data_IF_701004164452
#
_entry.id   IF_701004164452
#
_cell.length_a   1.000
_cell.length_b   1.000
_cell.length_c   1.000
_cell.angle_alpha   90.00
_cell.angle_beta   90.00
_cell.angle_gamma   90.00
#
_symmetry.space_group_name_H-M   'P 1'
#
loop_
_entity.id
_entity.type
_entity.pdbx_description
1 polymer ?
#
# COMPACT_ATOMS: atom_id res chain seq x y z
N UNK A 1 -49.75 -45.17 36.35
CA UNK A 1 -48.60 -43.95 36.16
C UNK A 1 -48.18 -43.58 35.24
N UNK A 2 -47.96 -42.48 34.66
CA UNK A 2 -48.04 -40.92 33.92
C UNK A 2 -46.96 -40.87 34.08
N UNK A 3 -45.74 -41.06 33.29
CA UNK A 3 -44.94 -40.63 33.31
C UNK A 3 -44.34 -39.23 32.37
N UNK A 4 -44.15 -38.35 33.12
CA UNK A 4 -43.77 -36.95 32.44
C UNK A 4 -42.53 -36.75 31.79
N UNK A 5 -42.59 -36.43 30.85
CA UNK A 5 -41.12 -36.78 30.23
C UNK A 5 -40.82 -35.00 30.26
N UNK A 6 -39.92 -34.40 30.66
CA UNK A 6 -39.58 -32.72 31.50
C UNK A 6 -38.16 -32.99 30.11
N UNK A 7 -38.25 -32.04 28.74
CA UNK A 7 -37.55 -32.03 27.72
C UNK A 7 -36.98 -30.76 28.20
N UNK A 8 -35.61 -31.02 28.36
CA UNK A 8 -34.71 -29.36 28.90
C UNK A 8 -34.27 -29.12 27.74
N UNK A 9 -34.89 -27.64 26.88
CA UNK A 9 -34.59 -26.99 25.82
C UNK A 9 -32.81 -26.64 26.81
N UNK A 10 -31.97 -26.39 25.73
CA UNK A 10 -30.67 -26.15 25.90
C UNK A 10 -30.90 -25.02 25.02
N UNK A 11 -30.95 -23.91 25.26
CA UNK A 11 -30.51 -22.37 24.21
C UNK A 11 -29.16 -22.21 24.72
N UNK A 12 -28.29 -23.29 23.66
CA UNK A 12 -26.93 -22.94 23.26
C UNK A 12 -27.16 -21.35 22.49
N UNK A 13 -26.45 -20.38 23.59
CA UNK A 13 -26.05 -18.91 23.11
C UNK A 13 -24.81 -19.35 22.17
N UNK A 14 -25.15 -19.36 20.55
CA UNK A 14 -24.47 -19.50 19.45
C UNK A 14 -23.59 -18.41 19.67
N UNK A 15 -22.32 -17.82 20.39
CA UNK A 15 -21.69 -16.89 20.36
C UNK A 15 -21.79 -16.68 19.23
N UNK A 16 -22.26 -15.64 17.80
CA UNK A 16 -22.01 -15.63 17.03
C UNK A 16 -20.78 -14.57 16.62
N UNK A 17 -19.44 -14.78 16.00
CA UNK A 17 -18.46 -13.46 15.89
C UNK A 17 -19.01 -12.35 15.22
N UNK A 18 -18.91 -11.33 16.22
CA UNK A 18 -19.19 -10.10 15.60
C UNK A 18 -18.07 -10.01 14.31
N UNK A 19 -19.25 -9.49 13.01
CA UNK A 19 -18.28 -9.04 12.03
C UNK A 19 -17.75 -7.73 12.40
N UNK A 20 -16.01 -7.64 11.85
CA UNK A 20 -15.47 -6.63 12.39
C UNK A 20 -15.73 -5.92 10.93
N UNK A 21 -16.50 -4.57 11.26
CA UNK A 21 -16.67 -3.64 10.11
C UNK A 21 -15.42 -2.64 9.49
N UNK A 22 -15.15 -2.61 8.78
CA UNK A 22 -14.02 -1.68 8.19
C UNK A 22 -13.94 -0.23 8.50
N UNK A 23 -12.35 0.03 9.32
CA UNK A 23 -12.48 1.09 10.13
C UNK A 23 -13.01 2.71 8.61
N UNK A 24 -14.27 3.58 9.11
CA UNK A 24 -14.38 5.06 7.92
C UNK A 24 -12.71 5.19 7.77
N UNK A 25 -12.08 5.91 8.18
CA UNK A 25 -10.73 6.50 8.08
C UNK A 25 -10.24 5.94 7.05
N UNK A 26 -9.83 3.69 6.89
CA UNK A 26 -9.20 3.51 6.51
C UNK A 26 -9.47 3.34 5.12
N UNK A 27 -11.18 2.95 4.72
CA UNK A 27 -12.26 3.16 4.03
C UNK A 27 -11.67 4.57 2.83
N UNK A 28 -11.93 5.51 3.85
CA UNK A 28 -11.26 6.93 2.65
C UNK A 28 -9.80 6.68 2.13
N UNK A 29 -9.22 6.55 2.99
CA UNK A 29 -7.76 6.83 2.31
C UNK A 29 -7.62 5.50 1.51
N UNK A 30 -7.49 4.12 1.75
CA UNK A 30 -7.81 3.39 0.56
C UNK A 30 -8.43 4.09 -0.66
N UNK A 31 -9.11 4.55 -0.37
CA UNK A 31 -9.97 5.08 -1.94
C UNK A 31 -8.99 6.46 -2.27
N UNK A 32 -8.52 6.47 -1.71
CA UNK A 32 -7.07 7.94 -2.08
C UNK A 32 -5.97 6.73 -2.74
N UNK A 33 -5.29 5.69 -2.37
CA UNK A 33 -4.61 5.05 -2.69
C UNK A 33 -4.81 4.60 -4.09
N UNK A 34 -6.14 3.90 -4.14
CA UNK A 34 -6.15 3.52 -5.30
C UNK A 34 -6.79 4.74 -6.17
N UNK A 35 -7.08 5.97 -6.09
CA UNK A 35 -7.01 6.47 -7.36
C UNK A 35 -5.87 7.42 -7.28
N UNK A 36 -4.40 7.19 -6.72
CA UNK A 36 -3.26 7.38 -6.78
C UNK A 36 -2.88 6.73 -7.92
N UNK A 37 -3.04 5.36 -7.87
CA UNK A 37 -2.57 4.24 -8.06
C UNK A 37 -2.70 3.84 -9.90
N UNK A 38 -4.57 4.54 -10.15
CA UNK A 38 -4.82 4.64 -11.04
C UNK A 38 -4.07 5.60 -12.12
N UNK A 39 -4.38 6.96 -11.59
CA UNK A 39 -3.80 8.36 -12.23
C UNK A 39 -1.97 7.44 -12.55
N UNK A 40 -1.38 7.07 -11.61
CA UNK A 40 0.24 6.37 -11.65
C UNK A 40 -0.31 5.91 -13.32
N UNK A 41 -0.59 4.82 -13.06
CA UNK A 41 -0.77 3.68 -13.95
C UNK A 41 -1.27 4.02 -15.53
N UNK A 42 -2.22 5.44 -15.30
CA UNK A 42 -2.60 5.76 -16.31
C UNK A 42 -1.52 6.77 -17.20
N UNK A 43 -0.93 7.24 -16.11
CA UNK A 43 0.40 8.30 -16.67
C UNK A 43 1.54 7.28 -17.10
N UNK A 44 1.87 5.96 -17.00
CA UNK A 44 3.01 5.51 -17.52
C UNK A 44 4.17 6.22 -17.83
N UNK A 45 4.34 6.45 -16.45
CA UNK A 45 5.77 7.25 -16.35
C UNK A 45 6.00 6.54 -15.25
N UNK A 46 7.69 5.50 -15.35
CA UNK A 46 8.21 4.59 -13.82
C UNK A 46 9.63 5.10 -14.19
N UNK A 47 10.23 4.91 -12.97
CA UNK A 47 11.69 4.86 -12.40
C UNK A 47 12.23 4.09 -13.53
N UNK A 48 13.28 5.02 -14.23
CA UNK A 48 14.07 3.78 -15.25
C UNK A 48 15.50 4.48 -15.36
N UNK A 49 16.27 2.96 -15.72
CA UNK A 49 18.09 3.86 -16.24
C UNK A 49 18.33 4.66 -17.13
N UNK A 50 19.85 5.41 -17.32
CA UNK A 50 20.24 5.62 -18.27
C UNK A 50 19.46 5.00 -19.83
N UNK A 51 19.25 4.05 -20.12
CA UNK A 51 18.97 3.32 -21.28
C UNK A 51 16.89 3.06 -21.61
N UNK A 52 16.72 4.17 -20.34
CA UNK A 52 14.96 3.61 -20.26
C UNK A 52 14.49 2.61 -20.07
N UNK A 53 15.17 1.68 -19.48
CA UNK A 53 14.87 0.27 -18.86
C UNK A 53 14.00 0.45 -16.93
N UNK A 54 12.49 -0.11 -16.77
CA UNK A 54 12.12 0.38 -15.60
C UNK A 54 13.22 -0.62 -14.53
N UNK A 55 13.34 0.90 -13.67
CA UNK A 55 14.01 0.40 -11.79
C UNK A 55 13.30 -0.49 -11.30
N UNK A 56 13.92 -0.93 -9.98
CA UNK A 56 13.37 -1.49 -8.89
C UNK A 56 14.04 -0.49 -7.87
N UNK A 57 13.06 0.80 -7.80
CA UNK A 57 14.33 1.89 -6.90
C UNK A 57 13.17 2.67 -6.83
N UNK A 58 13.28 3.40 -5.21
CA UNK A 58 12.19 4.59 -4.74
C UNK A 58 12.17 5.56 -6.09
N UNK A 59 13.07 6.42 -6.29
CA UNK A 59 13.10 7.22 -6.92
C UNK A 59 14.51 7.38 -7.89
N UNK A 60 14.07 7.23 -9.04
CA UNK A 60 15.11 7.62 -10.06
C UNK A 60 16.37 8.71 -10.17
N UNK A 61 17.21 8.41 -10.67
CA UNK A 61 18.09 9.85 -11.34
C UNK A 61 17.28 11.32 -11.79
N UNK A 62 16.13 11.06 -12.21
CA UNK A 62 15.30 12.31 -12.83
C UNK A 62 14.48 12.55 -11.70
N UNK A 63 14.08 12.03 -10.61
CA UNK A 63 13.02 12.12 -9.57
C UNK A 63 11.83 11.64 -9.51
N UNK A 64 11.14 10.46 -11.13
CA UNK A 64 10.43 9.90 -11.36
C UNK A 64 10.56 8.60 -9.61
N UNK A 65 9.12 8.58 -9.48
CA UNK A 65 8.94 7.55 -8.40
C UNK A 65 8.83 5.94 -8.54
N UNK A 66 8.81 5.05 -8.11
CA UNK A 66 8.17 4.26 -8.05
C UNK A 66 6.87 3.86 -7.55
N UNK A 67 5.78 3.28 -7.64
CA UNK A 67 3.92 3.31 -7.50
C UNK A 67 3.89 3.41 -5.92
N UNK A 68 4.59 2.81 -5.23
CA UNK A 68 4.72 3.02 -3.59
C UNK A 68 5.40 4.18 -3.02
N UNK A 69 6.43 4.95 -3.52
CA UNK A 69 6.93 6.67 -3.07
C UNK A 69 5.90 7.32 -3.60
N UNK A 70 5.24 7.01 -4.90
CA UNK A 70 4.25 8.06 -5.06
C UNK A 70 2.78 8.48 -4.98
N UNK A 71 2.97 6.78 -4.01
CA UNK A 71 1.06 6.93 -2.87
C UNK A 71 2.04 7.45 -1.89
N UNK A 72 2.93 6.95 -0.93
CA UNK A 72 3.60 7.59 0.10
C UNK A 72 3.85 9.59 0.03
N UNK A 73 4.32 9.96 -1.10
CA UNK A 73 4.36 11.17 -1.72
C UNK A 73 3.05 11.83 -1.41
N UNK A 74 1.79 11.53 -2.36
CA UNK A 74 0.97 11.92 -2.74
C UNK A 74 -0.46 12.28 -1.44
N UNK A 75 0.03 11.20 -0.83
CA UNK A 75 -0.38 10.69 0.78
C UNK A 75 -0.17 12.11 1.83
N UNK A 76 0.45 13.28 1.29
CA UNK A 76 1.24 13.78 2.36
C UNK A 76 2.55 14.13 3.13
N UNK A 77 3.16 12.77 2.28
CA UNK A 77 4.39 12.26 3.25
C UNK A 77 5.70 12.44 2.07
N UNK A 78 6.28 13.80 1.74
CA UNK A 78 7.42 13.38 1.25
C UNK A 78 8.28 13.73 1.57
N UNK A 79 8.49 13.64 2.53
CA UNK A 79 9.52 13.22 3.90
C UNK A 79 10.18 12.22 4.36
N UNK A 80 8.83 11.00 4.17
CA UNK A 80 9.32 9.34 4.07
C UNK A 80 9.66 9.01 3.28
N UNK A 81 9.59 9.52 1.82
CA UNK A 81 10.15 9.05 0.60
C UNK A 81 11.18 9.71 0.52
N UNK A 82 11.94 10.75 0.87
CA UNK A 82 13.08 11.30 1.08
C UNK A 82 14.03 10.67 2.23
N UNK A 83 13.75 10.00 3.01
CA UNK A 83 13.97 9.34 4.42
C UNK A 83 14.61 7.76 3.47
N UNK A 84 13.64 7.51 2.91
CA UNK A 84 14.19 6.06 2.64
C UNK A 84 15.09 6.13 1.23
N UNK A 85 15.10 7.10 0.50
CA UNK A 85 15.80 7.34 -0.72
C UNK A 85 17.13 7.58 -0.09
N UNK A 86 17.17 8.10 0.56
CA UNK A 86 18.33 8.57 1.37
C UNK A 86 18.68 7.46 2.15
N UNK A 87 18.41 6.62 2.84
CA UNK A 87 19.11 5.44 3.78
C UNK A 87 19.03 4.38 2.94
N UNK A 88 18.43 3.63 1.95
CA UNK A 88 18.42 2.66 0.66
C UNK A 88 17.29 3.22 -0.35
N UNK A 89 17.51 3.43 -1.45
CA UNK A 89 16.60 3.62 -2.25
C UNK A 89 16.31 1.98 -2.78
N UNK A 90 16.50 1.43 -2.39
CA UNK A 90 16.24 -0.78 -3.11
C UNK A 90 15.34 -0.99 -1.91
N UNK A 91 15.33 0.20 -0.57
CA UNK A 91 14.36 -0.52 0.58
C UNK A 91 12.76 -1.41 0.07
N UNK A 92 12.47 -2.17 0.89
CA UNK A 92 11.59 -3.57 0.58
C UNK A 92 10.31 -3.17 1.40
N UNK A 93 9.55 -2.50 1.62
CA UNK A 93 8.60 -2.15 2.13
C UNK A 93 8.23 -3.60 3.38
N UNK A 94 7.92 -4.40 2.61
CA UNK A 94 7.91 -6.12 2.71
C UNK A 94 8.33 -6.48 4.30
N UNK A 95 9.64 -5.84 4.36
CA UNK A 95 11.12 -6.00 5.55
C UNK A 95 10.92 -4.86 6.52
N UNK A 96 10.04 -3.86 6.56
CA UNK A 96 10.06 -2.49 7.36
C UNK A 96 8.73 -2.08 8.49
N UNK A 97 8.98 -3.41 9.48
CA UNK A 97 8.07 -3.81 10.62
C UNK A 97 7.83 -2.60 11.92
N UNK A 98 8.73 -1.13 11.58
CA UNK A 98 8.16 -0.06 12.96
C UNK A 98 8.62 0.93 12.29
N UNK A 99 8.40 1.95 13.15
CA UNK A 99 9.02 3.67 12.58
C UNK A 99 8.05 3.98 11.63
N UNK A 100 8.54 4.98 10.95
CA UNK A 100 7.47 6.05 10.64
C UNK A 100 6.81 5.59 9.52
N UNK A 101 7.52 4.65 8.63
CA UNK A 101 6.99 4.31 7.46
C UNK A 101 6.11 3.40 7.74
N UNK A 102 6.25 2.49 8.62
CA UNK A 102 5.67 1.43 8.72
C UNK A 102 4.38 1.61 9.69
N UNK A 103 4.24 2.83 10.32
CA UNK A 103 2.66 3.22 11.06
C UNK A 103 2.37 4.29 9.97
N UNK A 104 2.63 4.59 8.66
CA UNK A 104 2.14 4.78 6.94
C UNK A 104 1.39 3.76 6.78
N UNK A 105 2.30 2.56 6.47
CA UNK A 105 1.72 1.27 6.13
C UNK A 105 0.04 1.14 6.23
N UNK A 106 0.55 1.26 7.91
CA UNK A 106 -0.92 0.50 8.72
C UNK A 106 -1.84 1.25 8.41
N UNK A 107 -1.78 3.04 8.78
CA UNK A 107 -2.77 4.10 8.53
C UNK A 107 -3.06 3.92 7.18
N UNK A 108 -2.49 3.54 5.63
CA UNK A 108 -3.02 3.56 4.43
C UNK A 108 -4.27 3.83 3.80
N UNK A 109 -4.48 2.04 4.46
CA UNK A 109 -5.63 1.52 4.49
C UNK A 109 -5.72 0.28 3.33
N UNK A 110 -4.34 0.07 3.05
CA UNK A 110 -4.15 -0.95 2.30
C UNK A 110 -3.25 -1.93 3.29
N UNK A 111 -3.17 -3.03 2.86
CA UNK A 111 -3.08 -4.50 3.52
C UNK A 111 -0.84 -5.03 3.40
N UNK A 112 -0.79 -5.03 4.16
CA UNK A 112 0.59 -5.63 3.71
C UNK A 112 1.48 -6.13 2.69
N UNK A 113 0.54 -7.18 2.59
CA UNK A 113 0.42 -8.09 1.44
C UNK A 113 -0.07 -7.14 -0.20
N UNK A 114 -0.07 -5.96 0.29
CA UNK A 114 -1.36 -5.58 -1.01
C UNK A 114 0.11 -4.65 -0.93
N UNK A 115 0.59 -4.00 -0.06
CA UNK A 115 2.08 -2.53 -0.35
C UNK A 115 3.00 -3.42 -0.83
N UNK A 116 3.41 -5.00 -0.83
CA UNK A 116 4.26 -5.99 -1.49
C UNK A 116 3.82 -5.90 -2.78
N UNK A 117 2.68 -6.43 -2.73
CA UNK A 117 2.42 -6.72 -4.41
C UNK A 117 2.33 -5.36 -5.47
N UNK A 118 2.53 -4.25 -4.84
CA UNK A 118 2.22 -3.11 -5.41
C UNK A 118 3.51 -2.31 -5.79
N UNK A 119 4.63 -3.13 -4.96
CA UNK A 119 6.05 -2.54 -4.54
C UNK A 119 6.64 -3.39 -5.54
N UNK A 120 6.43 -4.80 -5.69
CA UNK A 120 7.55 -5.92 -6.36
C UNK A 120 7.01 -5.83 -7.26
N UNK A 121 5.98 -4.52 -8.31
CA UNK A 121 5.24 -4.86 -9.72
C UNK A 121 6.49 -4.43 -10.41
N UNK A 122 7.25 -3.73 -10.13
CA UNK A 122 8.68 -2.68 -10.34
C UNK A 122 10.38 -3.73 -10.56
N UNK A 123 10.04 -5.03 -9.52
CA UNK A 123 10.72 -5.95 -9.61
C UNK A 123 10.99 -6.96 -11.03
N UNK A 124 11.88 -6.35 -11.95
CA UNK A 124 11.69 -6.82 -13.20
C UNK A 124 13.60 -7.28 -13.08
N UNK A 125 13.47 -8.79 -13.39
CA UNK A 125 15.01 -9.26 -13.89
C UNK A 125 15.30 -9.30 -14.72
N UNK A 126 16.29 -8.23 -15.61
CA UNK A 126 16.53 -8.10 -16.53
C UNK A 126 17.43 -9.60 -16.93
N UNK A 127 18.40 -10.11 -16.71
CA UNK A 127 19.49 -10.78 -16.34
C UNK A 127 20.67 -10.56 -17.47
N UNK A 128 21.10 -11.18 -18.37
CA UNK A 128 21.87 -10.64 -19.41
C UNK A 128 21.55 -9.03 -20.30
N UNK A 129 20.33 -9.01 -20.60
CA UNK A 129 19.71 -7.71 -20.92
C UNK A 129 20.34 -6.33 -20.17
N UNK A 130 20.61 -6.26 -18.80
CA UNK A 130 21.29 -5.16 -18.23
C UNK A 130 22.40 -4.74 -18.96
N UNK A 131 22.77 -5.55 -19.84
CA UNK A 131 24.44 -5.41 -20.29
C UNK A 131 24.61 -4.63 -21.58
N UNK A 132 23.64 -4.58 -22.14
CA UNK A 132 23.42 -4.05 -23.50
C UNK A 132 22.25 -3.30 -23.79
N UNK A 133 22.59 -2.28 -24.81
CA UNK A 133 21.49 -0.98 -25.33
C UNK A 133 20.33 -1.84 -25.97
N UNK A 134 19.50 -1.45 -25.10
CA UNK A 134 18.46 -1.87 -25.88
C UNK A 134 17.42 -1.19 -27.03
N UNK A 135 17.11 -1.71 -28.07
CA UNK A 135 15.87 -1.52 -29.11
C UNK A 135 14.64 -0.90 -28.41
N UNK A 136 14.61 0.40 -29.40
CA UNK A 136 13.14 1.27 -28.46
C UNK A 136 11.95 0.27 -28.42
N UNK A 137 12.05 -0.66 -29.41
CA UNK A 137 10.73 -1.85 -28.79
C UNK A 137 10.49 -2.38 -27.92
N UNK A 138 12.17 -2.74 -27.43
CA UNK A 138 12.17 -3.56 -25.99
C UNK A 138 11.74 -2.62 -24.72
N UNK A 139 12.39 -1.49 -25.10
CA UNK A 139 11.80 -0.42 -23.87
C UNK A 139 10.49 -0.10 -23.74
N UNK A 140 10.08 -0.14 -24.95
CA UNK A 140 8.55 0.17 -24.84
C UNK A 140 7.68 -1.33 -24.39
N UNK A 141 8.10 -1.97 -24.53
CA UNK A 141 7.64 -3.53 -23.95
C UNK A 141 7.44 -3.42 -22.69
N UNK A 142 9.02 -3.33 -22.39
CA UNK A 142 9.13 -3.80 -20.58
C UNK A 142 7.99 -2.20 -19.91
N UNK A 143 8.03 -1.58 -20.87
CA UNK A 143 6.93 -0.26 -19.82
C UNK A 143 5.36 -0.91 -19.65
N UNK A 144 5.21 -1.71 -20.97
CA UNK A 144 3.55 -2.16 -21.08
C UNK A 144 3.58 -3.36 -19.79
N UNK A 145 5.12 -4.00 -20.11
CA UNK A 145 4.87 -5.04 -18.80
C UNK A 145 4.54 -4.52 -17.46
N UNK A 146 5.08 -3.26 -17.38
CA UNK A 146 5.12 -2.72 -15.59
C UNK A 146 3.24 -2.39 -15.18
N UNK A 147 2.67 -1.66 -16.84
CA UNK A 147 1.83 -0.95 -16.82
C UNK A 147 0.48 -2.14 -16.80
N UNK A 148 0.68 -3.62 -17.46
CA UNK A 148 -0.23 -4.64 -17.31
C UNK A 148 -0.39 -5.13 -16.18
N UNK A 149 1.15 -5.06 -15.26
CA UNK A 149 1.17 -5.71 -13.82
C UNK A 149 0.22 -4.96 -13.24
N UNK A 150 0.36 -3.73 -12.96
CA UNK A 150 -0.48 -2.35 -12.34
C UNK A 150 -1.87 -2.24 -12.72
N UNK A 151 -2.14 -2.87 -13.65
CA UNK A 151 -3.61 -2.43 -14.03
C UNK A 151 -4.14 -3.99 -13.73
N UNK A 152 -3.56 -5.20 -13.32
CA UNK A 152 -3.75 -6.11 -12.69
C UNK A 152 -3.78 -6.78 -11.32
N UNK A 153 -2.88 -5.77 -10.36
CA UNK A 153 -3.02 -5.43 -9.21
C UNK A 153 -3.92 -4.50 -8.86
N UNK A 154 -4.28 -3.43 -9.19
CA UNK A 154 -5.52 -2.53 -8.93
C UNK A 154 -6.98 -3.59 -9.02
N UNK A 155 -7.02 -4.20 -9.89
CA UNK A 155 -8.29 -5.48 -10.28
C UNK A 155 -8.41 -6.11 -9.05
N UNK A 156 -7.42 -6.72 -8.57
CA UNK A 156 -7.03 -7.23 -7.22
C UNK A 156 -7.74 -6.76 -5.74
N UNK A 157 -7.11 -5.55 -5.78
CA UNK A 157 -7.09 -4.54 -4.90
C UNK A 157 -8.50 -4.01 -4.80
N UNK A 158 -9.51 -4.00 -5.58
CA UNK A 158 -10.70 -3.80 -5.85
C UNK A 158 -11.52 -5.15 -5.41
N UNK A 159 -11.29 -6.24 -6.02
CA UNK A 159 -12.37 -7.16 -5.86
C UNK A 159 -12.10 -7.88 -4.16
N UNK A 160 -10.91 -7.59 -3.09
CA UNK A 160 -10.91 -8.22 -2.22
C UNK A 160 -11.06 -6.53 -1.05
N UNK A 161 -11.88 -5.84 -1.70
CA UNK A 161 -11.67 -4.50 -0.81
C UNK A 161 -12.01 -4.63 0.30
N UNK A 162 -13.37 -5.32 0.74
CA UNK A 162 -14.13 -5.17 1.96
C UNK A 162 -12.73 -6.53 3.07
N UNK A 163 -12.65 -7.43 2.62
CA UNK A 163 -11.61 -8.33 3.33
C UNK A 163 -10.40 -7.77 3.82
N UNK A 164 -9.60 -6.83 2.87
CA UNK A 164 -8.50 -6.21 3.20
C UNK A 164 -8.83 -4.87 3.78
N UNK A 165 -9.98 -3.76 4.21
CA UNK A 165 -10.15 -3.15 5.09
C UNK A 165 -10.76 -4.00 6.30
N UNK A 166 -11.63 -5.08 6.28
CA UNK A 166 -11.48 -5.94 7.45
C UNK A 166 -9.71 -5.90 8.65
N UNK A 167 -9.30 -6.50 7.33
CA UNK A 167 -8.02 -6.71 7.80
C UNK A 167 -7.25 -5.84 8.37
N UNK A 168 -6.92 -4.50 7.50
CA UNK A 168 -6.14 -3.54 8.41
C UNK A 168 -6.85 -2.96 9.37
N UNK A 169 -8.31 -3.17 9.34
CA UNK A 169 -9.06 -2.61 10.86
C UNK A 169 -8.43 -3.18 12.03
N UNK A 170 -8.24 -4.30 12.11
CA UNK A 170 -7.79 -5.51 13.14
C UNK A 170 -6.23 -4.91 13.51
N UNK A 171 -5.37 -4.82 12.37
CA UNK A 171 -4.02 -4.32 12.81
C UNK A 171 -4.00 -2.94 13.47
N UNK A 172 -4.72 -1.54 13.52
CA UNK A 172 -4.86 -0.35 13.79
C UNK A 172 -4.55 -0.37 14.81
N UNK A 173 -5.59 -1.33 16.03
CA UNK A 173 -5.33 -0.24 17.40
C UNK A 173 -4.10 -1.09 18.08
N UNK A 174 -3.18 -1.34 17.38
CA UNK A 174 -2.31 -2.25 18.20
C UNK A 174 -0.90 -1.18 17.69
N UNK A 175 -1.23 -0.51 16.95
CA UNK A 175 -0.38 0.97 16.17
C UNK A 175 -1.07 2.19 16.62
N UNK A 176 -1.56 2.16 18.00
CA UNK A 176 -1.97 3.99 18.81
C UNK A 176 -1.01 4.81 17.94
N UNK A 177 -0.93 5.60 16.49
CA UNK A 177 -0.07 6.55 16.21
C UNK A 177 -0.09 7.87 17.52
N UNK A 178 0.48 8.44 18.23
CA UNK A 178 0.75 9.49 19.46
C UNK A 178 -0.07 10.65 18.33
N UNK A 179 -1.39 11.06 18.54
CA UNK A 179 -1.79 12.49 18.22
C UNK A 179 -0.89 13.57 18.15
N UNK A 180 0.28 13.67 17.38
CA UNK A 180 1.11 14.91 17.45
C UNK A 180 -0.24 16.10 17.99
N UNK A 181 -0.58 16.39 18.95
CA UNK A 181 -1.07 18.17 19.52
C UNK A 181 -0.67 18.96 18.29
N UNK A 182 -1.15 19.48 17.79
CA UNK A 182 -0.50 20.46 16.64
C UNK A 182 -1.00 22.12 17.56
N UNK A 183 -0.16 22.36 18.36
CA UNK A 183 -0.09 23.34 19.42
C UNK A 183 -0.19 24.60 18.36
N UNK A 184 -1.44 25.24 18.23
CA UNK A 184 -1.46 26.29 17.65
C UNK A 184 -0.46 27.58 18.08
N UNK A 185 0.35 28.49 17.60
CA UNK A 185 1.10 29.41 18.20
C UNK A 185 0.39 29.92 18.87
N UNK A 186 0.11 30.74 19.56
CA UNK A 186 -0.44 31.83 20.34
C UNK A 186 0.05 33.31 19.67
N UNK A 187 -1.44 33.66 18.57
CA UNK A 187 -1.05 35.45 18.07
C UNK A 187 -0.74 36.40 19.26
N UNK A 188 0.80 36.40 19.11
CA UNK A 188 0.69 37.68 20.17
C UNK A 188 0.21 39.08 19.27
N UNK A 189 -1.27 39.44 19.89
CA UNK A 189 -1.52 40.87 19.53
C UNK A 189 -0.19 41.78 20.12
N UNK A 190 -0.14 42.44 19.20
CA UNK A 190 0.38 43.94 19.27
C UNK A 190 -0.23 44.39 18.71
#
# INVERSE_FOLDING_TARGET
MKHLLLIALFAACGHQPQAVEPHPELTTRRAQMLGYLAEYTERGVFPTDERGLPLSVFEDAHGVRCPMAELIYRSGHPELVAAIVAEDNHARLGDIHDGPVHDWMVGSGLTHDEIVMIQGIADINYGPLFKIEQPANVITAQRERVRGRLETAQAALRKDQRDSLTAATLVLPQHRVPVVKVTRPAIAKH
#
